data_IF_591963383460
#
_entry.id   IF_591963383460
#
_cell.length_a   1.000
_cell.length_b   1.000
_cell.length_c   1.000
_cell.angle_alpha   90.00
_cell.angle_beta   90.00
_cell.angle_gamma   90.00
#
_symmetry.space_group_name_H-M   'P 1'
#
loop_
_entity.id
_entity.type
_entity.pdbx_description
1 polymer ?
#
# COMPACT_ATOMS: atom_id res chain seq x y z
N UNK A 1 21.22 0.35 -7.82
CA UNK A 1 20.41 0.35 -9.47
C UNK A 1 20.90 1.66 -9.99
N UNK A 2 20.90 1.32 -11.28
CA UNK A 2 21.18 2.50 -12.60
C UNK A 2 20.26 3.18 -13.12
N UNK A 3 20.04 4.43 -13.14
CA UNK A 3 18.58 5.72 -13.60
C UNK A 3 18.04 5.02 -14.74
N UNK A 4 18.51 4.64 -15.88
CA UNK A 4 18.02 3.91 -16.71
C UNK A 4 17.35 2.42 -16.58
N UNK A 5 17.41 1.57 -15.72
CA UNK A 5 17.02 0.19 -14.91
C UNK A 5 15.74 0.95 -14.09
N UNK A 6 15.90 2.10 -13.34
CA UNK A 6 14.72 2.95 -12.46
C UNK A 6 13.85 2.95 -13.58
N UNK A 7 14.27 3.89 -14.74
CA UNK A 7 12.66 4.47 -15.75
C UNK A 7 12.63 2.92 -16.39
N UNK A 8 12.96 2.01 -16.43
CA UNK A 8 12.44 0.50 -17.61
C UNK A 8 11.27 0.21 -16.37
N UNK A 9 11.76 0.16 -14.98
CA UNK A 9 11.12 -0.22 -13.91
C UNK A 9 9.31 0.44 -13.57
N UNK A 10 9.96 1.69 -13.37
CA UNK A 10 8.66 2.73 -13.71
C UNK A 10 7.55 2.35 -15.14
N UNK A 11 7.81 2.19 -16.16
CA UNK A 11 7.04 2.20 -17.56
C UNK A 11 6.34 0.57 -17.49
N UNK A 12 7.32 -0.59 -16.97
CA UNK A 12 6.53 -1.58 -16.75
C UNK A 12 5.09 -1.71 -15.68
N UNK A 13 5.91 -0.82 -14.56
CA UNK A 13 4.76 -0.73 -13.81
C UNK A 13 3.30 0.12 -14.30
N UNK A 14 3.72 1.51 -14.90
CA UNK A 14 2.75 2.08 -15.89
C UNK A 14 2.33 1.38 -16.68
N UNK A 15 2.52 0.47 -17.26
CA UNK A 15 1.99 -0.28 -18.59
C UNK A 15 1.32 -1.39 -18.08
N UNK A 16 1.59 -2.17 -17.24
CA UNK A 16 0.61 -2.92 -16.04
C UNK A 16 -0.26 -2.58 -15.54
N UNK A 17 -0.27 -1.40 -14.93
CA UNK A 17 -1.77 -1.20 -14.23
C UNK A 17 -2.47 -0.14 -15.16
N UNK A 18 -2.31 0.43 -16.49
CA UNK A 18 -2.91 1.58 -17.47
C UNK A 18 -3.39 0.07 -17.83
N UNK A 19 -3.23 -1.27 -18.66
CA UNK A 19 -3.85 -2.56 -19.45
C UNK A 19 -4.93 -2.45 -18.57
N UNK A 20 -4.63 -2.77 -17.09
CA UNK A 20 -6.12 -3.22 -16.17
C UNK A 20 -6.93 -2.27 -15.87
N UNK A 21 -6.20 -1.13 -16.16
CA UNK A 21 -7.83 0.02 -16.00
C UNK A 21 -8.55 0.43 -17.37
N UNK A 22 -7.77 0.26 -18.53
CA UNK A 22 -8.23 0.31 -19.61
C UNK A 22 -9.42 -0.71 -19.76
N UNK A 23 -8.96 -1.90 -19.26
CA UNK A 23 -9.87 -3.64 -19.72
C UNK A 23 -11.05 -3.51 -18.71
N UNK A 24 -10.83 -3.12 -17.43
CA UNK A 24 -12.19 -3.49 -16.64
C UNK A 24 -12.57 -2.06 -15.87
N UNK A 25 -12.25 -0.71 -15.92
CA UNK A 25 -12.17 0.64 -15.71
C UNK A 25 -12.43 0.74 -14.25
N UNK A 26 -12.97 1.76 -13.63
CA UNK A 26 -12.56 1.49 -12.10
C UNK A 26 -13.18 0.46 -10.89
N UNK A 27 -12.64 -0.71 -11.27
CA UNK A 27 -13.27 -1.70 -10.69
C UNK A 27 -11.87 -2.30 -9.53
N UNK A 28 -12.13 -3.47 -8.62
CA UNK A 28 -10.90 -4.21 -8.13
C UNK A 28 -10.11 -4.65 -9.27
N UNK A 29 -10.42 -5.30 -10.08
CA UNK A 29 -9.28 -5.70 -11.28
C UNK A 29 -8.65 -4.99 -12.03
N UNK A 30 -9.38 -3.74 -12.41
CA UNK A 30 -8.83 -2.57 -12.80
C UNK A 30 -7.65 -1.98 -11.84
N UNK A 31 -7.89 -1.75 -11.04
CA UNK A 31 -6.62 -1.36 -9.87
C UNK A 31 -5.97 -2.32 -9.41
N UNK A 32 -5.69 -3.73 -9.98
CA UNK A 32 -5.08 -5.21 -10.21
C UNK A 32 -5.17 -6.52 -8.88
N UNK A 33 -6.01 -6.17 -8.25
CA UNK A 33 -6.70 -7.13 -7.74
C UNK A 33 -7.56 -8.08 -8.05
N UNK A 34 -7.74 -9.33 -7.67
CA UNK A 34 -8.61 -10.53 -7.96
C UNK A 34 -9.93 -10.49 -8.28
N UNK A 35 -10.74 -9.73 -7.33
CA UNK A 35 -11.77 -9.56 -7.18
C UNK A 35 -12.28 -8.65 -6.01
N UNK A 36 -13.14 -7.70 -5.83
CA UNK A 36 -14.06 -6.82 -4.90
C UNK A 36 -13.78 -7.24 -3.15
N UNK A 37 -14.02 -8.31 -2.99
CA UNK A 37 -13.81 -9.31 -1.67
C UNK A 37 -12.36 -9.62 -1.11
N UNK A 38 -11.41 -9.75 -2.35
CA UNK A 38 -10.38 -9.82 -1.73
C UNK A 38 -9.41 -8.70 -1.92
N UNK A 39 -9.72 -8.13 -2.49
CA UNK A 39 -9.27 -6.40 -2.21
C UNK A 39 -9.60 -5.50 -0.43
N UNK A 40 -10.90 -5.38 -0.45
CA UNK A 40 -12.36 -5.55 0.66
C UNK A 40 -11.72 -6.28 1.83
N UNK A 41 -11.07 -7.18 2.23
CA UNK A 41 -10.46 -8.08 3.58
C UNK A 41 -9.29 -7.28 3.63
N UNK A 42 -8.40 -6.83 2.33
CA UNK A 42 -6.91 -6.08 2.89
C UNK A 42 -6.67 -5.54 3.54
N UNK A 43 -8.37 -3.78 2.88
CA UNK A 43 -8.23 -2.72 3.41
C UNK A 43 -8.58 -2.73 4.83
N UNK A 44 -9.85 -3.75 5.43
CA UNK A 44 -10.33 -3.95 6.26
C UNK A 44 -8.56 -4.18 7.30
N UNK A 45 -8.20 -5.70 7.25
CA UNK A 45 -7.00 -5.90 7.80
C UNK A 45 -5.98 -4.60 7.84
N UNK A 46 -5.68 -3.69 6.93
CA UNK A 46 -4.72 -2.66 7.11
C UNK A 46 -5.57 -1.75 8.16
N UNK A 47 -7.24 -1.48 7.95
CA UNK A 47 -7.46 -0.29 9.01
C UNK A 47 -7.57 -1.20 10.52
N UNK A 48 -7.63 -2.23 10.83
CA UNK A 48 -7.77 -2.84 12.03
C UNK A 48 -6.74 -2.77 12.37
N UNK A 49 -5.27 -2.55 11.99
CA UNK A 49 -4.14 -2.76 13.13
C UNK A 49 -3.90 -1.22 13.81
N UNK A 50 -4.94 0.19 13.02
CA UNK A 50 -5.15 1.49 14.20
C UNK A 50 -5.19 0.70 15.00
N UNK A 51 -4.36 1.11 15.81
CA UNK A 51 -4.44 0.87 17.68
C UNK A 51 -5.79 1.50 18.47
N UNK A 52 -5.92 0.65 19.19
CA UNK A 52 -6.90 1.05 20.04
C UNK A 52 -7.17 2.71 20.44
N UNK A 53 -6.08 2.18 21.05
CA UNK A 53 -5.18 3.83 21.97
C UNK A 53 -4.99 4.63 21.21
N UNK A 54 -4.94 4.80 19.72
CA UNK A 54 -4.84 6.03 19.17
C UNK A 54 -6.31 6.33 18.28
N UNK A 55 -7.57 5.52 18.67
CA UNK A 55 -8.79 6.13 18.25
C UNK A 55 -9.08 6.99 19.37
N UNK A 56 -8.48 7.66 20.66
CA UNK A 56 -8.60 8.33 21.29
C UNK A 56 -9.28 9.34 20.41
N UNK A 57 -8.74 10.10 19.59
CA UNK A 57 -8.86 11.55 18.36
C UNK A 57 -9.31 11.31 17.34
N UNK A 58 -9.70 12.29 16.67
CA UNK A 58 -9.53 12.08 14.82
C UNK A 58 -8.14 11.79 14.23
N UNK A 59 -8.73 10.91 13.41
CA UNK A 59 -7.23 10.16 13.02
C UNK A 59 -7.02 10.82 11.65
N UNK A 60 -5.79 11.17 11.28
CA UNK A 60 -5.51 11.06 9.41
C UNK A 60 -4.82 10.05 8.69
N UNK A 61 -5.76 9.43 7.87
CA UNK A 61 -5.35 8.32 7.40
C UNK A 61 -4.65 8.45 5.42
N UNK A 62 -3.62 8.35 5.47
CA UNK A 62 -3.03 8.82 4.59
C UNK A 62 -3.35 7.08 3.26
N UNK A 63 -3.41 6.89 2.14
CA UNK A 63 -3.13 6.06 1.72
C UNK A 63 -2.11 6.09 -0.28
N UNK A 64 -0.98 5.23 0.20
CA UNK A 64 -0.41 5.58 -0.76
C UNK A 64 -0.68 4.52 -1.71
N UNK A 65 -0.65 4.66 -3.17
CA UNK A 65 -1.41 4.31 -4.38
C UNK A 65 -2.42 3.07 -4.29
N UNK A 66 -3.62 5.11 -3.68
CA UNK A 66 -4.78 4.36 -2.92
C UNK A 66 -5.79 4.31 -4.77
N UNK A 67 -5.40 4.01 -5.69
CA UNK A 67 -6.19 3.65 -7.42
C UNK A 67 -7.71 4.95 -7.30
N UNK A 68 -8.57 4.26 -7.08
CA UNK A 68 -9.54 5.06 -7.57
C UNK A 68 -10.32 5.04 -6.06
N UNK A 69 -9.67 5.31 -4.94
CA UNK A 69 -10.21 5.59 -3.70
C UNK A 69 -11.25 4.34 -2.70
N UNK A 70 -11.11 3.11 -3.14
CA UNK A 70 -11.67 1.57 -2.53
C UNK A 70 -11.96 1.74 -1.34
N UNK A 71 -10.28 2.44 -0.36
CA UNK A 71 -10.71 2.20 1.12
C UNK A 71 -11.41 3.21 1.54
N UNK A 72 -11.23 4.28 0.73
CA UNK A 72 -12.40 5.30 1.46
C UNK A 72 -13.94 4.80 1.33
N UNK A 73 -13.98 4.21 0.19
CA UNK A 73 -15.38 3.79 0.36
C UNK A 73 -15.43 2.57 1.64
N UNK A 74 -14.57 1.66 2.50
CA UNK A 74 -15.28 0.93 3.41
C UNK A 74 -15.09 1.52 4.60
N UNK A 75 -14.01 2.92 4.54
CA UNK A 75 -13.72 3.76 5.88
C UNK A 75 -15.37 4.62 5.96
N UNK A 76 -16.31 4.69 5.08
CA UNK A 76 -17.49 5.61 5.01
C UNK A 76 -18.78 4.65 5.39
N UNK A 77 -18.53 2.77 5.34
CA UNK A 77 -19.22 2.51 4.91
C UNK A 77 -19.16 1.47 6.32
N UNK A 78 -17.71 1.35 6.96
CA UNK A 78 -17.85 0.88 8.40
C UNK A 78 -18.31 2.21 9.65
N UNK A 79 -18.46 3.64 8.85
CA UNK A 79 -18.53 4.45 9.49
C UNK A 79 -17.73 5.07 10.46
N UNK A 80 -15.97 4.71 9.96
CA UNK A 80 -15.11 5.13 10.72
C UNK A 80 -14.64 6.26 10.35
N UNK A 81 -14.55 7.54 11.90
CA UNK A 81 -14.10 8.65 12.06
C UNK A 81 -12.87 9.30 11.14
N UNK A 82 -12.43 8.76 10.51
CA UNK A 82 -10.63 8.88 9.93
C UNK A 82 -11.19 9.60 8.70
N UNK A 83 -10.32 11.14 9.18
CA UNK A 83 -9.74 12.15 7.82
C UNK A 83 -9.20 11.52 6.70
N UNK A 84 -9.24 10.77 5.71
CA UNK A 84 -8.87 10.55 4.69
C UNK A 84 -7.95 11.38 3.29
N UNK A 85 -6.80 10.63 2.77
CA UNK A 85 -6.28 11.01 1.50
C UNK A 85 -5.86 10.18 1.24
N UNK A 86 -5.59 10.33 0.16
CA UNK A 86 -5.07 9.13 -1.22
C UNK A 86 -4.53 9.88 -1.98
N UNK A 87 -3.14 8.95 -2.17
CA UNK A 87 -1.98 9.39 -3.43
C UNK A 87 -1.71 8.29 -4.41
N UNK A 88 -1.45 8.35 -5.80
CA UNK A 88 -1.35 7.60 -6.66
C UNK A 88 -0.61 8.17 -7.80
N UNK A 89 0.30 7.48 -8.43
CA UNK A 89 1.33 7.64 -9.36
C UNK A 89 0.25 7.61 -11.09
N UNK A 90 -0.68 7.34 -11.13
CA UNK A 90 -1.46 7.10 -12.41
C UNK A 90 -2.93 8.65 -11.81
N UNK A 91 -2.77 9.21 -12.71
CA UNK A 91 -3.35 10.46 -13.16
C UNK A 91 -5.14 9.77 -13.23
N UNK A 92 -4.88 8.96 -13.97
CA UNK A 92 -6.53 8.40 -14.77
C UNK A 92 -6.83 7.67 -13.37
N UNK A 93 -6.49 6.80 -12.55
CA UNK A 93 -6.87 6.42 -10.92
C UNK A 93 -7.24 7.91 -10.48
N UNK A 94 -6.25 8.29 -10.02
CA UNK A 94 -7.11 10.28 -9.26
C UNK A 94 -8.36 10.31 -10.16
N UNK A 95 -8.04 11.09 -11.36
CA UNK A 95 -9.27 11.76 -11.86
C UNK A 95 -10.56 10.79 -11.29
N UNK A 96 -10.69 9.60 -11.79
CA UNK A 96 -11.63 8.46 -11.47
C UNK A 96 -11.83 8.79 -9.31
N UNK A 97 -10.63 9.03 -8.11
CA UNK A 97 -11.14 8.93 -7.34
C UNK A 97 -11.85 10.14 -6.98
N UNK A 98 -11.50 11.64 -7.53
CA UNK A 98 -11.73 12.55 -7.02
C UNK A 98 -13.52 12.85 -7.69
N UNK A 99 -13.80 11.91 -8.77
CA UNK A 99 -15.17 11.98 -9.20
C UNK A 99 -15.99 11.37 -8.43
N UNK A 100 -15.50 10.56 -7.59
CA UNK A 100 -15.98 9.37 -6.49
C UNK A 100 -16.23 10.05 -5.33
N UNK A 101 -15.50 10.72 -5.01
CA UNK A 101 -15.12 11.72 -3.66
C UNK A 101 -14.66 13.11 -3.73
N UNK A 102 -16.09 13.73 -3.93
CA UNK A 102 -15.71 15.04 -4.55
C UNK A 102 -15.23 15.29 -3.25
N UNK A 103 -14.20 16.32 -2.64
CA UNK A 103 -13.61 17.15 -1.46
C UNK A 103 -12.75 16.73 -1.11
N UNK A 104 -12.44 14.77 -1.20
CA UNK A 104 -11.09 14.53 -0.90
C UNK A 104 -9.80 15.00 -1.66
N UNK A 105 -8.94 15.17 -0.02
CA UNK A 105 -7.63 15.04 -1.29
C UNK A 105 -7.12 14.15 -1.83
N UNK A 106 -6.84 13.88 -3.04
CA UNK A 106 -6.32 13.18 -3.77
C UNK A 106 -4.83 14.18 -4.79
N UNK A 107 -3.96 13.13 -4.25
CA UNK A 107 -2.71 14.00 -4.55
C UNK A 107 -1.42 13.38 -5.58
N UNK A 108 -1.27 13.04 -7.00
CA UNK A 108 -0.06 12.61 -7.58
C UNK A 108 1.09 12.45 -6.70
N UNK A 109 1.74 11.14 -6.68
CA UNK A 109 2.81 11.12 -5.69
C UNK A 109 3.04 9.89 -6.30
N UNK A 110 4.21 9.31 -6.81
CA UNK A 110 5.13 8.36 -7.63
C UNK A 110 6.05 7.86 -6.25
N UNK A 111 5.57 6.60 -5.45
CA UNK A 111 6.34 6.34 -3.98
C UNK A 111 7.66 6.09 -4.09
N UNK A 112 7.97 5.70 -5.41
CA UNK A 112 9.59 4.96 -5.46
C UNK A 112 10.54 6.35 -5.78
N UNK A 113 9.75 7.24 -6.79
CA UNK A 113 10.81 8.16 -6.95
C UNK A 113 10.58 9.71 -6.30
N UNK A 114 9.14 9.97 -6.11
CA UNK A 114 9.25 11.83 -5.36
C UNK A 114 9.38 11.22 -3.69
N UNK A 115 9.26 12.52 -3.33
CA UNK A 115 9.67 12.62 -1.79
C UNK A 115 8.55 12.97 -0.94
N UNK A 116 7.88 12.23 0.24
CA UNK A 116 7.40 12.64 1.15
C UNK A 116 6.23 13.68 0.74
N UNK A 117 4.78 13.70 0.49
CA UNK A 117 4.48 15.08 0.28
C UNK A 117 3.63 15.41 1.59
N UNK A 118 4.17 14.51 2.53
CA UNK A 118 3.09 15.30 4.42
C UNK A 118 3.60 14.11 5.53
N UNK A 119 2.71 14.57 6.31
CA UNK A 119 2.75 13.95 7.83
C UNK A 119 1.39 13.60 7.83
N UNK A 120 0.88 12.34 8.07
CA UNK A 120 -0.34 11.86 8.54
C UNK A 120 0.47 11.12 10.00
N UNK A 121 -1.03 10.69 10.50
CA UNK A 121 -1.13 9.73 11.85
C UNK A 121 -1.33 8.28 11.31
N UNK A 122 -1.81 7.56 10.31
CA UNK A 122 -1.43 6.41 9.64
C UNK A 122 -0.98 6.37 8.09
N UNK A 123 0.20 6.09 7.87
CA UNK A 123 0.05 5.68 6.39
C UNK A 123 0.03 3.93 5.85
N UNK A 124 -1.09 4.37 5.04
CA UNK A 124 -0.89 2.61 4.24
C UNK A 124 -0.89 2.61 2.93
N UNK A 125 0.08 1.24 2.70
CA UNK A 125 -0.25 0.98 1.68
C UNK A 125 -0.52 -0.60 1.11
N UNK A 126 -1.63 -0.69 0.08
CA UNK A 126 -2.63 -1.59 -0.04
C UNK A 126 -2.17 -2.58 -1.33
N UNK A 127 -1.41 -3.56 -1.79
CA UNK A 127 -1.31 -4.22 -2.93
C UNK A 127 -0.25 -3.99 -3.83
N UNK A 128 0.39 -2.69 -3.64
CA UNK A 128 1.34 -2.02 -4.74
C UNK A 128 3.00 -2.84 -4.82
N UNK A 129 2.91 -3.65 -3.78
CA UNK A 129 3.92 -4.38 -4.31
C UNK A 129 4.21 -6.07 -4.10
N UNK A 130 2.75 -6.47 -4.66
CA UNK A 130 2.24 -8.07 -5.34
C UNK A 130 2.96 -7.63 -7.04
N UNK A 131 3.26 -6.76 -7.45
CA UNK A 131 3.08 -7.09 -8.98
C UNK A 131 4.82 -7.09 -8.90
N UNK A 132 5.68 -7.66 -9.33
CA UNK A 132 7.32 -7.97 -9.83
C UNK A 132 7.35 -7.46 -10.74
N UNK A 133 8.41 -6.16 -11.31
CA UNK A 133 8.53 -5.94 -12.59
C UNK A 133 9.69 -6.48 -13.18
N UNK A 134 10.03 -7.03 -14.14
CA UNK A 134 10.58 -7.61 -14.70
C UNK A 134 12.03 -7.43 -14.78
N UNK A 135 11.93 -5.87 -15.42
CA UNK A 135 13.27 -5.39 -14.94
C UNK A 135 13.77 -5.17 -13.78
N UNK A 136 13.41 -5.07 -12.39
CA UNK A 136 13.57 -5.19 -11.24
C UNK A 136 14.46 -6.38 -11.02
N UNK A 137 13.76 -7.63 -11.27
CA UNK A 137 14.12 -8.56 -10.37
C UNK A 137 13.91 -9.18 -9.24
N UNK A 138 13.82 -9.80 -8.41
CA UNK A 138 13.54 -9.90 -6.93
C UNK A 138 14.15 -9.14 -6.23
N UNK A 139 15.77 -9.00 -5.87
CA UNK A 139 16.44 -8.57 -4.80
C UNK A 139 16.14 -6.97 -5.21
N UNK A 140 16.25 -6.32 -6.85
CA UNK A 140 16.20 -5.15 -6.74
C UNK A 140 14.61 -4.41 -6.20
N UNK A 141 13.59 -5.44 -6.61
CA UNK A 141 12.29 -5.40 -5.77
C UNK A 141 12.22 -5.16 -4.60
N UNK A 142 12.82 -6.15 -4.06
CA UNK A 142 12.94 -6.00 -2.10
C UNK A 142 13.61 -4.90 -1.48
N UNK A 143 14.73 -4.40 -2.44
CA UNK A 143 15.11 -3.37 -1.87
C UNK A 143 14.22 -2.02 -2.17
N UNK A 144 13.68 -1.83 -3.61
CA UNK A 144 12.74 -0.78 -3.60
C UNK A 144 11.48 -0.79 -2.24
N UNK A 145 10.94 -1.95 -2.26
CA UNK A 145 9.94 -2.37 -0.75
C UNK A 145 10.70 -1.56 0.28
N UNK A 146 11.92 -1.99 0.43
CA UNK A 146 12.38 -1.11 1.64
C UNK A 146 12.46 0.14 1.75
N UNK A 147 12.86 0.24 0.66
CA UNK A 147 12.96 2.12 0.51
C UNK A 147 11.49 2.69 0.91
N UNK A 148 10.51 2.17 0.17
CA UNK A 148 9.17 2.69 0.48
C UNK A 148 8.88 2.39 1.78
N UNK A 149 8.92 1.78 2.42
CA UNK A 149 8.59 1.13 3.76
C UNK A 149 8.83 2.45 4.71
N UNK A 150 10.60 2.94 4.71
CA UNK A 150 11.35 3.92 5.20
C UNK A 150 10.78 4.73 5.13
N UNK A 151 9.86 4.88 3.79
CA UNK A 151 9.65 6.45 3.26
C UNK A 151 8.43 6.63 4.26
N UNK A 152 7.24 5.58 4.05
CA UNK A 152 5.79 5.65 4.31
C UNK A 152 6.47 5.81 6.36
N UNK A 153 7.23 5.13 6.70
CA UNK A 153 8.02 6.01 8.23
C UNK A 153 8.04 7.09 8.21
N UNK A 154 8.94 8.00 7.49
CA UNK A 154 8.73 9.09 7.69
C UNK A 154 8.00 10.11 7.26
N UNK A 155 6.50 9.80 6.60
CA UNK A 155 5.87 10.11 6.88
C UNK A 155 4.10 9.94 7.94
N UNK A 156 4.80 8.94 8.35
CA UNK A 156 3.38 8.66 9.81
C UNK A 156 4.23 9.46 11.08
N UNK A 157 3.19 9.73 12.25
CA UNK A 157 3.26 9.98 13.19
C UNK A 157 2.98 9.09 14.07
N UNK A 158 2.21 8.39 13.66
CA UNK A 158 1.48 6.87 14.73
C UNK A 158 2.09 5.69 14.56
N UNK A 159 1.61 5.58 12.57
CA UNK A 159 2.26 4.10 12.18
C UNK A 159 1.85 3.98 10.61
N UNK A 160 2.58 3.00 10.81
CA UNK A 160 2.47 2.54 9.12
C UNK A 160 1.41 1.39 8.92
N UNK A 161 1.26 0.93 7.60
CA UNK A 161 0.70 -0.87 7.59
C UNK A 161 0.72 -1.04 6.17
N UNK A 162 1.54 -2.09 5.58
CA UNK A 162 1.19 -2.21 4.59
C UNK A 162 0.89 -3.99 4.42
N UNK A 163 0.53 -4.25 3.19
CA UNK A 163 0.44 -5.87 2.73
C UNK A 163 1.71 -6.39 1.70
N UNK A 164 1.59 -7.79 2.17
CA UNK A 164 2.60 -8.23 0.88
C UNK A 164 2.17 -9.87 1.00
N UNK A 165 2.45 -10.47 -0.10
CA UNK A 165 2.21 -11.97 -0.38
C UNK A 165 3.74 -12.33 0.03
N UNK A 166 2.80 -13.61 0.94
CA UNK A 166 3.66 -14.29 1.66
C UNK A 166 4.64 -15.84 0.70
N UNK A 167 5.69 -16.43 1.24
CA UNK A 167 6.76 -17.12 0.94
C UNK A 167 6.22 -18.15 1.16
N UNK A 168 5.48 -18.22 1.83
CA UNK A 168 4.75 -19.80 2.66
C UNK A 168 3.75 -20.10 1.41
N UNK A 169 3.97 -20.41 0.65
CA UNK A 169 2.92 -21.06 -0.58
C UNK A 169 3.50 -21.98 -1.36
N UNK A 170 2.31 -23.00 -1.80
CA UNK A 170 2.80 -24.23 -2.61
C UNK A 170 3.26 -23.82 -3.89
N UNK A 171 2.59 -22.27 -4.61
CA UNK A 171 2.94 -22.17 -5.87
C UNK A 171 3.51 -20.60 -6.20
N UNK A 172 4.04 -20.29 -6.54
CA UNK A 172 4.58 -18.82 -7.02
C UNK A 172 4.13 -18.79 -8.85
N UNK A 173 3.31 -17.49 -8.69
CA UNK A 173 3.17 -16.61 -9.93
C UNK A 173 4.31 -15.92 -10.30
N UNK A 174 5.31 -16.31 -11.23
CA UNK A 174 6.19 -15.71 -11.75
C UNK A 174 6.23 -13.93 -11.84
N UNK A 175 5.10 -13.65 -11.90
CA UNK A 175 4.89 -12.06 -12.53
C UNK A 175 4.28 -11.69 -10.63
N UNK A 176 4.45 -12.10 -9.87
CA UNK A 176 4.11 -11.45 -8.57
C UNK A 176 5.54 -11.85 -7.18
N UNK A 177 5.64 -10.84 -6.56
CA UNK A 177 6.57 -10.50 -5.41
C UNK A 177 6.08 -11.02 -3.93
N UNK A 178 6.86 -12.09 -3.81
CA UNK A 178 6.57 -12.32 -2.40
C UNK A 178 7.89 -12.57 -1.55
N UNK A 179 7.55 -12.22 -0.25
CA UNK A 179 8.67 -11.58 0.42
C UNK A 179 8.24 -12.66 1.85
N UNK A 180 8.86 -12.88 2.60
CA UNK A 180 9.08 -13.85 4.06
C UNK A 180 9.15 -12.74 5.37
N UNK A 181 7.64 -13.01 5.75
CA UNK A 181 7.62 -12.26 7.20
C UNK A 181 8.48 -12.35 8.02
N UNK A 182 9.68 -13.21 8.15
CA UNK A 182 10.89 -12.85 8.62
C UNK A 182 11.85 -11.70 8.05
N UNK A 183 12.03 -11.39 7.04
CA UNK A 183 12.38 -10.52 6.31
C UNK A 183 11.66 -9.10 6.93
N UNK A 184 10.32 -9.12 6.65
CA UNK A 184 9.97 -7.54 7.40
C UNK A 184 10.38 -7.51 8.65
N UNK A 185 9.91 -8.46 9.31
CA UNK A 185 10.14 -8.63 10.34
C UNK A 185 11.52 -7.88 11.01
N UNK A 186 12.82 -8.09 10.59
CA UNK A 186 14.21 -7.68 10.36
C UNK A 186 14.07 -6.28 9.88
N UNK A 187 13.24 -5.98 8.90
CA UNK A 187 13.43 -4.85 8.50
C UNK A 187 12.95 -3.56 9.40
N UNK A 188 11.39 -3.89 9.91
CA UNK A 188 10.47 -3.26 10.86
C UNK A 188 11.83 -2.79 12.34
N UNK A 189 12.21 -4.17 12.40
CA UNK A 189 12.83 -4.17 13.86
C UNK A 189 13.67 -2.93 13.90
N UNK A 190 14.42 -2.10 12.83
CA UNK A 190 15.03 -1.02 12.24
C UNK A 190 13.85 0.27 12.67
N UNK A 191 13.04 0.09 12.58
CA UNK A 191 12.70 1.25 12.63
C UNK A 191 12.00 1.30 13.99
N UNK A 192 11.35 0.52 14.37
CA UNK A 192 10.35 0.64 15.31
C UNK A 192 10.82 -0.77 16.47
N UNK A 193 10.66 -1.07 17.84
CA UNK A 193 10.41 -2.21 18.20
C UNK A 193 8.81 -2.19 18.41
N UNK A 194 7.62 -1.62 18.31
CA UNK A 194 6.33 -2.34 18.38
C UNK A 194 5.76 -2.16 16.90
N UNK A 195 6.18 -3.82 16.69
CA UNK A 195 4.99 -4.06 15.00
C UNK A 195 4.75 -5.10 15.25
N UNK A 196 3.69 -5.32 14.34
CA UNK A 196 2.58 -6.25 14.13
C UNK A 196 2.80 -7.12 13.01
N UNK A 197 2.81 -8.33 12.70
CA UNK A 197 2.14 -9.21 12.04
C UNK A 197 1.16 -9.95 11.82
N UNK A 198 -0.03 -9.89 10.94
CA UNK A 198 -1.05 -10.65 10.94
C UNK A 198 -0.69 -11.08 9.66
N UNK A 199 -1.65 -12.61 10.01
CA UNK A 199 -1.71 -13.48 8.88
C UNK A 199 -2.86 -14.33 8.74
N UNK A 200 -3.77 -13.86 9.40
CA UNK A 200 -5.28 -14.85 10.29
C UNK A 200 -6.42 -14.36 9.09
N UNK A 201 -5.91 -13.75 8.00
CA UNK A 201 -7.07 -13.19 6.81
C UNK A 201 -7.07 -13.56 5.66
N UNK A 202 -5.83 -14.02 5.17
CA UNK A 202 -6.28 -14.93 3.83
C UNK A 202 -4.79 -15.22 3.78
N UNK A 203 -4.59 -16.31 3.17
CA UNK A 203 -4.12 -17.79 3.13
C UNK A 203 -2.17 -17.41 2.89
N UNK A 204 -2.25 -16.22 1.51
CA UNK A 204 -0.94 -16.18 0.97
C UNK A 204 -0.71 -14.75 0.72
N UNK A 205 -0.71 -14.00 1.84
CA UNK A 205 -1.01 -12.69 2.57
C UNK A 205 -0.57 -12.31 3.32
N UNK A 206 0.32 -11.63 4.10
CA UNK A 206 -0.13 -10.87 5.46
C UNK A 206 0.27 -9.34 5.51
N UNK A 207 -0.46 -8.97 6.18
CA UNK A 207 -0.55 -7.66 6.69
C UNK A 207 1.04 -7.02 8.00
N UNK A 208 1.37 -6.41 7.36
CA UNK A 208 2.49 -5.75 8.01
C UNK A 208 2.19 -4.13 8.94
N UNK A 209 2.85 -3.90 10.39
CA UNK A 209 2.80 -2.50 10.90
C UNK A 209 3.69 -2.21 11.74
N UNK A 210 3.88 -1.12 11.29
CA UNK A 210 4.91 -0.77 12.87
C UNK A 210 4.46 0.47 13.17
N UNK A 211 4.76 0.73 14.27
CA UNK A 211 3.97 2.23 15.47
C UNK A 211 5.50 2.78 15.90
N UNK A 212 5.04 3.93 16.08
CA UNK A 212 5.88 5.21 16.60
C UNK A 212 5.40 4.86 18.41
N UNK A 213 6.92 4.49 19.05
CA UNK A 213 6.82 4.70 20.24
C UNK A 213 6.27 6.13 21.05
N UNK A 214 5.67 5.70 21.97
CA UNK A 214 5.06 6.82 22.63
C UNK A 214 6.43 7.42 23.66
N UNK A 215 7.03 8.69 23.18
CA UNK A 215 8.27 9.49 23.99
C UNK A 215 7.52 9.68 25.25
#
# INVERSE_FOLDING_TARGET
MTIKNMDKILKEIEEFYRKRFSEFGPTAEGVGWKDKEAQRMRHQALLEGIRPADKQRPITVHEIGCGVGHMLDLIKELGLPYTYSGSDASEAYLAEARKRHPGVEFTRFNFITDPPPGKYDYVFLSGSFNYLPPSAGWDGWRDIVFDVINKMWDMCLLGIGFNLLTDAVDWRDPDLFYMSPCEIIKHLRKLSRLFLIRHDYYPFEFSAFAYREKG
#
